data_IF_950942648401
#
_entry.id   IF_950942648401
#
_cell.length_a   1.000
_cell.length_b   1.000
_cell.length_c   1.000
_cell.angle_alpha   90.00
_cell.angle_beta   90.00
_cell.angle_gamma   90.00
#
_symmetry.space_group_name_H-M   'P 1'
#
loop_
_entity.id
_entity.type
_entity.pdbx_description
1 polymer ?
#
# COMPACT_ATOMS: atom_id res chain seq x y z
N UNK A 1 -31.35 18.82 -5.30
CA UNK A 1 -29.98 19.63 -5.40
C UNK A 1 -29.44 20.68 -4.54
N UNK A 2 -27.99 20.19 -3.37
CA UNK A 2 -27.80 20.96 -2.53
C UNK A 2 -27.07 22.16 -3.47
N UNK A 3 -27.32 23.45 -3.26
CA UNK A 3 -26.57 24.21 -3.87
C UNK A 3 -25.11 23.78 -3.09
N UNK A 4 -24.06 23.94 -4.16
CA UNK A 4 -22.62 24.04 -3.24
C UNK A 4 -22.15 25.34 -2.73
N UNK A 5 -22.23 25.78 -1.78
CA UNK A 5 -21.58 26.93 -0.93
C UNK A 5 -20.26 27.48 -1.84
N UNK A 6 -20.75 28.56 -2.52
CA UNK A 6 -19.91 29.57 -3.97
C UNK A 6 -18.74 29.97 -2.98
N UNK A 7 -18.57 30.19 -1.33
CA UNK A 7 -17.63 30.66 -1.18
C UNK A 7 -17.11 29.45 -0.57
N UNK A 8 -15.41 29.06 -1.00
CA UNK A 8 -14.87 28.11 0.01
C UNK A 8 -13.50 28.71 0.28
N UNK A 9 -12.77 28.68 1.39
CA UNK A 9 -11.35 29.14 1.25
C UNK A 9 -10.76 27.81 0.85
N UNK A 10 -10.92 26.30 0.36
CA UNK A 10 -9.86 25.80 0.10
C UNK A 10 -11.00 24.66 -0.92
N UNK A 11 -10.98 24.35 -2.16
CA UNK A 11 -11.53 23.44 -2.98
C UNK A 11 -10.52 22.17 -2.81
N UNK A 12 -10.43 21.25 -2.79
CA UNK A 12 -9.61 19.55 -2.90
C UNK A 12 -10.33 19.46 -4.44
N UNK A 13 -9.51 19.02 -5.04
CA UNK A 13 -10.00 17.54 -6.14
C UNK A 13 -10.01 16.70 -6.31
N UNK A 14 -10.60 15.81 -6.22
CA UNK A 14 -10.55 14.08 -6.17
C UNK A 14 -10.90 13.91 -4.42
N UNK A 15 -12.00 13.07 -4.63
CA UNK A 15 -12.39 12.45 -2.59
C UNK A 15 -11.54 11.10 -2.71
N UNK A 16 -10.62 10.79 -2.86
CA UNK A 16 -9.49 9.63 -2.82
C UNK A 16 -9.16 9.83 -1.19
N UNK A 17 -8.77 8.91 -0.49
CA UNK A 17 -7.61 8.78 0.59
C UNK A 17 -6.78 10.14 1.02
N UNK A 18 -6.33 10.46 -0.44
CA UNK A 18 -5.20 12.30 -0.14
C UNK A 18 -6.08 13.09 -0.01
N UNK A 19 -7.18 12.85 -0.90
CA UNK A 19 -8.01 14.25 -1.07
C UNK A 19 -8.91 14.03 0.19
N UNK A 20 -9.25 13.31 0.77
CA UNK A 20 -10.26 13.33 1.89
C UNK A 20 -9.19 13.39 3.20
N UNK A 21 -8.06 12.95 3.34
CA UNK A 21 -7.02 13.73 4.55
C UNK A 21 -6.70 14.64 4.29
N UNK A 22 -6.61 15.48 3.34
CA UNK A 22 -6.28 16.53 3.17
C UNK A 22 -7.45 17.51 3.58
N UNK A 23 -8.88 17.09 3.16
CA UNK A 23 -10.06 18.43 3.28
C UNK A 23 -10.48 18.21 5.25
N UNK A 24 -10.38 17.24 5.67
CA UNK A 24 -10.06 16.61 7.10
C UNK A 24 -8.99 17.62 7.74
N UNK A 25 -7.81 17.84 7.43
CA UNK A 25 -7.13 18.40 7.76
C UNK A 25 -7.44 19.73 7.98
N UNK A 26 -7.36 20.04 6.68
CA UNK A 26 -7.88 21.92 6.52
C UNK A 26 -9.64 22.51 7.44
N UNK A 27 -10.06 20.91 7.15
CA UNK A 27 -11.13 21.60 7.89
C UNK A 27 -11.09 21.77 9.73
N UNK A 28 -10.11 20.51 10.07
CA UNK A 28 -10.30 20.74 11.65
C UNK A 28 -9.03 21.80 11.94
N UNK A 29 -8.31 22.48 11.36
CA UNK A 29 -7.64 23.69 11.47
C UNK A 29 -8.73 25.05 11.43
N UNK A 30 -9.98 25.10 10.87
CA UNK A 30 -11.03 25.92 11.10
C UNK A 30 -10.98 26.52 9.35
N UNK A 31 -10.43 25.91 8.68
CA UNK A 31 -11.23 26.62 6.95
C UNK A 31 -12.71 25.55 6.33
N UNK A 32 -13.14 26.25 5.43
CA UNK A 32 -14.14 26.27 4.57
C UNK A 32 -13.61 25.35 3.65
N UNK A 33 -13.94 24.15 3.75
CA UNK A 33 -13.40 23.12 1.85
C UNK A 33 -14.46 22.30 1.43
N UNK A 34 -14.56 22.68 -0.02
CA UNK A 34 -15.19 22.15 -0.82
C UNK A 34 -14.49 20.22 -1.27
N UNK A 35 -14.82 19.08 -1.29
CA UNK A 35 -14.46 18.30 -2.21
C UNK A 35 -14.68 18.11 -3.29
N UNK A 36 -14.46 17.87 -4.64
CA UNK A 36 -15.50 17.75 -5.70
C UNK A 36 -14.69 16.43 -6.04
N UNK A 37 -15.36 14.91 -6.40
CA UNK A 37 -15.08 13.65 -6.96
C UNK A 37 -15.71 13.59 -8.42
N UNK A 38 -15.42 13.22 -9.17
CA UNK A 38 -15.56 12.55 -10.41
C UNK A 38 -16.27 11.76 -10.72
N UNK A 39 -15.75 10.97 -9.81
CA UNK A 39 -16.58 9.29 -9.74
C UNK A 39 -18.25 9.50 -8.92
N UNK A 40 -19.18 8.54 -9.12
CA UNK A 40 -20.34 8.27 -8.69
C UNK A 40 -20.09 7.61 -6.65
N UNK A 41 -18.34 7.57 -6.85
CA UNK A 41 -18.32 7.28 -5.09
C UNK A 41 -17.33 7.95 -4.73
N UNK A 42 -16.71 7.86 -3.64
CA UNK A 42 -15.95 8.37 -2.41
C UNK A 42 -14.82 7.27 -2.52
N UNK A 43 -13.31 7.58 -2.04
CA UNK A 43 -12.27 6.65 -2.00
C UNK A 43 -11.43 6.02 -3.13
N UNK A 44 -11.50 6.80 -4.17
CA UNK A 44 -11.08 7.00 -5.04
C UNK A 44 -10.31 5.14 -5.67
N UNK A 45 -9.36 4.82 -5.50
CA UNK A 45 -8.61 3.99 -5.91
C UNK A 45 -8.79 2.44 -4.58
N UNK A 46 -9.28 3.17 -3.61
CA UNK A 46 -9.93 1.82 -2.38
C UNK A 46 -11.70 2.17 -2.65
N UNK A 47 -11.93 0.96 -3.30
CA UNK A 47 -13.08 0.80 -3.79
C UNK A 47 -13.37 -1.00 -3.40
N UNK A 48 -14.94 -1.22 -2.28
CA UNK A 48 -15.34 -2.40 -2.38
C UNK A 48 -16.51 -2.60 -3.17
N UNK A 49 -16.69 -3.60 -3.94
CA UNK A 49 -17.60 -3.98 -4.92
C UNK A 49 -18.51 -5.21 -4.38
N UNK A 50 -19.72 -4.59 -3.69
CA UNK A 50 -20.83 -5.36 -3.15
C UNK A 50 -21.49 -6.02 -4.15
N UNK A 51 -21.70 -5.90 -5.38
CA UNK A 51 -22.29 -6.46 -6.15
C UNK A 51 -22.00 -7.55 -7.48
N UNK A 52 -20.85 -8.08 -7.40
CA UNK A 52 -20.48 -9.00 -8.04
C UNK A 52 -20.08 -10.80 -6.83
N UNK A 53 -20.16 -10.24 -5.91
CA UNK A 53 -20.42 -11.37 -4.89
C UNK A 53 -21.19 -11.49 -3.91
N UNK A 54 -21.87 -12.38 -3.20
CA UNK A 54 -22.44 -12.22 -2.20
C UNK A 54 -21.64 -11.46 -0.79
N UNK A 55 -20.49 -11.39 -0.98
CA UNK A 55 -19.79 -11.03 0.19
C UNK A 55 -18.80 -9.53 -0.70
N UNK A 56 -18.56 -8.29 0.54
CA UNK A 56 -17.73 -7.33 -0.37
C UNK A 56 -16.59 -7.91 -0.62
N UNK A 57 -15.89 -7.75 -1.53
CA UNK A 57 -14.83 -7.56 -2.32
C UNK A 57 -14.00 -6.05 -2.88
N UNK A 58 -13.10 -6.54 -2.40
CA UNK A 58 -12.03 -5.37 -2.58
C UNK A 58 -11.33 -5.07 -4.08
N UNK A 59 -11.89 -4.44 -5.11
CA UNK A 59 -11.54 -4.26 -6.26
C UNK A 59 -9.82 -2.99 -6.53
N UNK A 60 -9.93 -2.48 -5.17
CA UNK A 60 -8.63 -1.70 -4.82
C UNK A 60 -7.49 -1.89 -3.81
N UNK A 61 -7.41 -0.96 -3.02
CA UNK A 61 -6.90 -1.46 -1.85
C UNK A 61 -7.37 -2.12 -0.74
N UNK A 62 -6.88 -3.11 -0.73
CA UNK A 62 -7.33 -4.34 -0.12
C UNK A 62 -6.54 -4.60 1.15
N UNK A 63 -5.29 -4.16 0.93
CA UNK A 63 -4.56 -4.50 2.34
C UNK A 63 -3.37 -3.49 3.00
N UNK A 64 -3.20 -3.57 4.14
CA UNK A 64 -2.92 -2.66 5.17
C UNK A 64 -1.40 -2.98 5.05
N UNK A 65 -0.54 -2.85 4.44
CA UNK A 65 1.37 -2.83 4.90
C UNK A 65 1.71 -2.27 6.18
N UNK A 66 2.42 -3.31 5.98
CA UNK A 66 3.22 -2.85 7.94
C UNK A 66 2.77 -2.62 9.14
N UNK A 67 1.48 -3.18 9.24
CA UNK A 67 0.30 -2.85 10.09
C UNK A 67 0.64 -2.94 11.54
N UNK A 68 1.95 -2.65 12.05
CA UNK A 68 2.60 -2.39 13.41
C UNK A 68 2.64 -0.71 13.29
N UNK A 69 3.15 -0.33 12.10
CA UNK A 69 3.25 1.41 11.92
C UNK A 69 3.02 2.04 11.22
N UNK A 70 1.96 0.81 10.85
CA UNK A 70 0.68 1.59 9.70
C UNK A 70 -0.51 2.58 10.55
N UNK A 71 -1.05 4.02 10.54
CA UNK A 71 -1.82 4.60 11.51
C UNK A 71 -3.50 3.97 10.78
N UNK A 72 -3.69 3.64 9.19
CA UNK A 72 -4.67 2.79 9.40
C UNK A 72 -5.07 1.89 9.41
N UNK A 73 -4.07 0.71 10.16
CA UNK A 73 -4.81 0.02 10.79
C UNK A 73 -5.43 0.10 11.88
N UNK A 74 -4.55 1.20 12.98
CA UNK A 74 -4.96 2.03 14.49
C UNK A 74 -6.11 2.45 14.11
N UNK A 75 -6.66 3.15 12.94
CA UNK A 75 -7.72 3.92 12.58
C UNK A 75 -9.05 2.75 12.63
N UNK A 76 -8.33 1.54 11.82
CA UNK A 76 -9.60 0.34 11.40
C UNK A 76 -10.12 -0.21 12.39
N UNK A 77 -9.08 -0.24 13.67
CA UNK A 77 -9.29 -1.51 15.09
C UNK A 77 -10.30 0.18 15.77
N UNK A 78 -10.09 0.96 15.83
CA UNK A 78 -10.57 2.21 16.68
C UNK A 78 -12.38 2.49 16.16
N UNK A 79 -12.17 2.12 14.91
CA UNK A 79 -13.62 1.91 14.09
C UNK A 79 -13.93 0.71 13.76
N UNK A 80 -13.45 -0.27 14.50
CA UNK A 80 -14.24 -1.63 14.94
C UNK A 80 -14.18 -2.23 13.74
N UNK A 81 -13.50 -2.14 12.52
CA UNK A 81 -13.46 -2.99 11.38
C UNK A 81 -12.74 -4.38 12.16
N UNK A 82 -13.17 -5.08 11.29
CA UNK A 82 -12.05 -6.52 11.68
C UNK A 82 -10.63 -6.69 11.03
N UNK A 83 -9.93 -6.58 10.80
CA UNK A 83 -8.42 -6.62 9.97
C UNK A 83 -7.93 -8.29 10.04
N UNK A 84 -7.53 -9.00 9.35
CA UNK A 84 -7.51 -10.36 9.33
C UNK A 84 -5.72 -9.99 9.25
N UNK A 85 -5.10 -10.47 10.36
CA UNK A 85 -3.74 -10.47 11.12
C UNK A 85 -3.31 -11.49 11.22
N UNK A 86 -3.21 -12.26 9.90
CA UNK A 86 -2.89 -13.35 10.23
C UNK A 86 -1.08 -13.04 9.26
N UNK A 87 -0.04 -13.52 9.72
CA UNK A 87 1.58 -13.40 9.04
C UNK A 87 1.30 -14.99 7.84
N UNK A 88 1.90 -14.09 7.06
CA UNK A 88 2.37 -15.16 5.66
C UNK A 88 2.77 -16.06 6.03
N UNK A 89 2.24 -17.55 5.85
CA UNK A 89 2.88 -18.76 6.13
C UNK A 89 2.89 -19.38 4.61
N UNK A 90 3.26 -19.60 3.56
CA UNK A 90 3.52 -19.97 2.35
C UNK A 90 4.17 -19.32 1.26
N UNK A 91 5.56 -19.52 1.30
CA UNK A 91 5.95 -19.10 0.22
C UNK A 91 6.71 -19.92 -0.85
N UNK A 92 5.92 -20.31 -1.91
CA UNK A 92 5.84 -20.78 -3.35
C UNK A 92 7.11 -19.79 -4.55
N UNK A 93 8.05 -20.16 -4.37
CA UNK A 93 8.90 -19.73 -5.56
C UNK A 93 9.26 -20.70 -6.42
N UNK A 94 8.53 -20.04 -7.73
CA UNK A 94 9.06 -20.48 -8.91
C UNK A 94 9.64 -20.06 -9.95
N UNK A 95 10.73 -20.72 -10.85
CA UNK A 95 11.56 -20.29 -11.58
C UNK A 95 10.95 -20.94 -12.84
N UNK A 96 11.67 -20.19 -13.57
CA UNK A 96 11.21 -21.25 -14.90
C UNK A 96 10.56 -22.18 -14.95
N UNK A 97 9.02 -21.98 -14.49
CA UNK A 97 7.76 -22.83 -14.72
C UNK A 97 8.24 -24.18 -14.18
N UNK A 98 9.09 -24.36 -12.70
CA UNK A 98 9.02 -25.05 -11.82
C UNK A 98 9.29 -24.93 -10.51
N UNK A 99 8.63 -25.28 -9.97
CA UNK A 99 8.96 -25.19 -8.21
C UNK A 99 10.23 -25.43 -8.04
N UNK A 100 11.17 -24.43 -6.81
CA UNK A 100 12.33 -24.61 -6.24
C UNK A 100 12.01 -25.70 -5.33
N UNK A 101 13.40 -26.34 -5.32
CA UNK A 101 13.47 -27.75 -4.39
C UNK A 101 13.25 -26.36 -2.80
N UNK A 102 13.46 -27.47 -1.64
CA UNK A 102 13.46 -26.86 -0.36
C UNK A 102 15.04 -26.05 -0.48
N UNK A 103 15.97 -26.81 -0.36
CA UNK A 103 17.24 -25.96 -0.50
C UNK A 103 17.34 -24.81 -1.07
N UNK A 104 17.02 -24.68 -2.59
CA UNK A 104 16.97 -23.33 -3.23
C UNK A 104 16.06 -22.17 -2.97
N UNK A 105 14.85 -23.06 -2.09
CA UNK A 105 14.25 -21.96 -1.50
C UNK A 105 14.43 -21.31 -0.23
N UNK A 106 15.42 -22.10 0.77
CA UNK A 106 16.37 -21.85 2.10
C UNK A 106 17.25 -20.65 1.55
N UNK A 107 17.85 -21.14 0.04
CA UNK A 107 19.19 -19.41 -0.37
C UNK A 107 18.55 -18.38 -1.10
N UNK A 108 17.28 -18.33 -1.70
CA UNK A 108 16.51 -17.30 -2.05
C UNK A 108 16.20 -16.65 -0.98
N UNK A 109 15.76 -17.31 -0.01
CA UNK A 109 14.92 -16.34 1.41
C UNK A 109 16.09 -15.92 1.94
N UNK A 110 17.07 -16.55 2.15
CA UNK A 110 18.41 -16.04 2.84
C UNK A 110 19.15 -14.60 1.82
N UNK A 111 18.84 -14.53 0.63
CA UNK A 111 19.29 -13.69 -0.19
C UNK A 111 18.44 -12.54 -0.17
N UNK A 112 16.95 -12.35 0.06
CA UNK A 112 16.09 -11.97 0.30
C UNK A 112 16.18 -11.19 2.02
N UNK A 113 16.78 -11.64 2.83
CA UNK A 113 17.24 -11.09 4.10
C UNK A 113 18.11 -10.39 4.06
N UNK A 114 19.06 -10.60 3.03
CA UNK A 114 20.49 -9.93 3.20
C UNK A 114 20.56 -8.53 2.09
N UNK A 115 19.43 -8.98 0.96
CA UNK A 115 18.50 -7.76 0.34
C UNK A 115 18.38 -6.43 1.28
N UNK A 116 17.43 -7.34 1.87
CA UNK A 116 16.93 -6.19 3.27
C UNK A 116 17.60 -5.46 3.82
N UNK A 117 18.75 -5.83 4.22
CA UNK A 117 19.80 -5.64 5.41
C UNK A 117 20.56 -4.97 4.43
N UNK A 118 20.92 -5.07 3.33
CA UNK A 118 21.68 -4.09 2.81
C UNK A 118 21.09 -2.74 2.40
N UNK A 119 19.92 -3.01 1.30
CA UNK A 119 18.96 -1.41 1.24
C UNK A 119 18.81 -0.95 2.57
N UNK A 120 18.42 -1.48 3.53
CA UNK A 120 18.15 -0.77 4.64
C UNK A 120 20.02 0.08 5.35
N UNK A 121 20.72 -1.03 5.48
CA UNK A 121 22.04 0.27 5.23
C UNK A 121 22.68 1.35 4.68
N UNK A 122 21.68 0.84 3.50
CA UNK A 122 22.50 2.03 2.32
C UNK A 122 21.92 3.53 2.35
N UNK A 123 19.95 2.81 2.62
CA UNK A 123 19.11 4.18 2.86
C UNK A 123 19.57 4.81 4.26
N UNK A 124 20.53 4.20 5.56
CA UNK A 124 20.60 4.99 6.94
C UNK A 124 21.73 6.15 6.69
N UNK A 125 22.38 6.03 5.21
CA UNK A 125 23.39 7.14 4.70
C UNK A 125 23.25 8.27 3.91
N UNK A 126 21.06 8.50 3.65
CA UNK A 126 20.64 9.28 3.20
C UNK A 126 21.30 10.02 2.21
N UNK A 127 22.25 9.14 1.55
CA UNK A 127 22.66 9.33 0.09
C UNK A 127 21.80 8.66 -0.84
N UNK A 128 21.17 9.53 -1.93
CA UNK A 128 20.13 8.90 -2.81
C UNK A 128 21.42 8.13 -4.00
N UNK A 129 20.57 7.07 -4.02
CA UNK A 129 21.08 5.77 -5.12
C UNK A 129 19.75 4.87 -5.50
N UNK A 130 20.09 4.35 -6.93
CA UNK A 130 19.48 3.11 -7.14
C UNK A 130 19.86 2.09 -6.20
N UNK A 131 18.67 1.68 -5.59
CA UNK A 131 18.35 0.24 -5.36
C UNK A 131 19.24 -0.94 -5.36
N UNK A 132 19.52 -0.90 -6.80
CA UNK A 132 20.25 -2.00 -7.56
C UNK A 132 21.76 -2.45 -7.01
N UNK A 133 22.57 -1.20 -6.26
CA UNK A 133 23.60 -1.10 -5.90
C UNK A 133 23.75 -1.38 -4.74
N UNK A 134 22.90 -1.62 -4.14
CA UNK A 134 22.49 -1.77 -2.85
C UNK A 134 22.19 -3.35 -2.60
N UNK A 135 22.07 -4.23 -4.15
CA UNK A 135 21.91 -5.59 -3.74
C UNK A 135 23.08 -6.31 -3.58
N UNK A 136 22.86 -7.35 -2.81
CA UNK A 136 23.68 -8.89 -2.82
C UNK A 136 24.16 -9.42 -4.26
N UNK A 137 25.64 -9.38 -4.52
CA UNK A 137 25.79 -10.33 -5.69
C UNK A 137 25.39 -12.11 -5.29
N UNK A 138 24.52 -12.51 -6.02
CA UNK A 138 24.18 -13.75 -5.86
C UNK A 138 23.28 -14.21 -7.44
N UNK A 139 23.33 -15.59 -7.07
CA UNK A 139 22.40 -16.04 -9.01
C UNK A 139 20.80 -14.91 -8.75
N UNK A 140 20.03 -15.18 -7.69
CA UNK A 140 19.22 -14.76 -7.44
C UNK A 140 18.66 -13.38 -7.70
N UNK A 141 20.00 -11.98 -8.03
CA UNK A 141 19.79 -11.07 -8.44
C UNK A 141 19.04 -10.46 -9.62
N UNK A 142 19.31 -11.47 -10.61
CA UNK A 142 18.47 -10.99 -12.02
C UNK A 142 17.13 -11.45 -12.42
N UNK A 143 16.41 -12.45 -11.31
CA UNK A 143 15.26 -13.10 -12.04
C UNK A 143 14.26 -11.97 -11.76
N UNK A 144 14.28 -11.08 -11.29
CA UNK A 144 12.94 -9.83 -11.46
C UNK A 144 13.25 -9.25 -12.83
N UNK A 145 14.76 -9.32 -13.50
CA UNK A 145 14.95 -8.57 -14.80
C UNK A 145 14.42 -8.97 -16.22
N UNK A 146 14.50 -10.47 -16.37
CA UNK A 146 14.21 -11.44 -17.33
C UNK A 146 12.81 -11.67 -17.59
N UNK A 147 11.89 -11.00 -17.58
CA UNK A 147 10.44 -11.02 -18.25
C UNK A 147 9.93 -9.84 -18.99
#
# INVERSE_FOLDING_TARGET
>A
MALTPLNSDVVVIGAGTSGLSAAKSLKDIGYSVIVIEAANHIGGRCVTDNSIFDIPFDIGGSWLHSAVTNPLAEIAVQNNFKLHKKNWSHTWVHSNGANLSSKQTKEYSQYIEDMWQNINKAGKNKKDQSIEKSLPEAKWRDIARNQ
#
